data_IF_328197260670
#
_entry.id   IF_328197260670
#
_cell.length_a   1.000
_cell.length_b   1.000
_cell.length_c   1.000
_cell.angle_alpha   90.00
_cell.angle_beta   90.00
_cell.angle_gamma   90.00
#
_symmetry.space_group_name_H-M   'P 1'
#
loop_
_entity.id
_entity.type
_entity.pdbx_description
1 polymer ?
#
# COMPACT_ATOMS: atom_id res chain seq x y z
N UNK A 1 -58.38 -5.25 -3.82
CA UNK A 1 -57.72 -5.76 -2.60
C UNK A 1 -56.28 -5.76 -3.92
N UNK A 2 -55.30 -5.10 -3.45
CA UNK A 2 -54.31 -4.84 -4.46
C UNK A 2 -53.70 -5.98 -5.03
N UNK A 3 -53.19 -7.08 -5.52
CA UNK A 3 -52.37 -7.87 -5.38
C UNK A 3 -50.79 -7.12 -5.99
N UNK A 4 -51.01 -5.69 -6.03
CA UNK A 4 -49.34 -5.28 -6.52
C UNK A 4 -48.79 -5.10 -5.08
N UNK A 5 -49.05 -4.63 -3.72
CA UNK A 5 -48.67 -4.56 -2.47
C UNK A 5 -47.54 -5.67 -2.14
N UNK A 6 -48.15 -6.35 -2.27
CA UNK A 6 -47.14 -7.88 -1.67
C UNK A 6 -45.92 -8.05 -2.45
N UNK A 7 -45.85 -8.17 -3.23
CA UNK A 7 -44.28 -8.65 -3.90
C UNK A 7 -43.40 -7.48 -3.96
N UNK A 8 -43.65 -6.13 -3.92
CA UNK A 8 -42.77 -5.10 -3.67
C UNK A 8 -42.29 -5.36 -1.86
N UNK A 9 -42.84 -5.87 -1.03
CA UNK A 9 -41.89 -6.44 0.64
C UNK A 9 -41.34 -7.53 0.35
N UNK A 10 -41.66 -8.35 -0.23
CA UNK A 10 -41.40 -9.44 -0.08
C UNK A 10 -39.36 -9.46 -0.99
N UNK A 11 -39.71 -8.40 -1.68
CA UNK A 11 -38.66 -8.14 -2.80
C UNK A 11 -37.55 -7.23 -1.77
N UNK A 12 -37.81 -6.27 -0.66
CA UNK A 12 -37.42 -5.74 0.29
C UNK A 12 -36.91 -6.23 1.10
N UNK A 13 -37.68 -7.47 2.06
CA UNK A 13 -36.89 -8.30 2.65
C UNK A 13 -35.44 -9.09 2.34
N UNK A 14 -35.54 -9.76 1.19
CA UNK A 14 -34.82 -10.14 0.31
C UNK A 14 -33.66 -9.75 0.18
N UNK A 15 -33.49 -8.48 -0.45
CA UNK A 15 -32.56 -7.44 -0.44
C UNK A 15 -32.04 -6.96 0.90
N UNK A 16 -32.67 -6.75 1.54
CA UNK A 16 -31.95 -6.54 3.20
C UNK A 16 -31.64 -7.86 3.83
N UNK A 17 -32.30 -8.61 3.74
CA UNK A 17 -31.39 -10.08 4.16
C UNK A 17 -29.96 -10.09 3.37
N UNK A 18 -29.87 -10.17 2.03
CA UNK A 18 -28.87 -10.40 1.36
C UNK A 18 -27.65 -9.25 1.56
N UNK A 19 -28.48 -7.85 2.07
CA UNK A 19 -27.63 -6.71 2.68
C UNK A 19 -27.20 -7.47 3.89
N UNK A 20 -27.60 -8.02 4.76
CA UNK A 20 -27.62 -8.67 6.11
C UNK A 20 -25.97 -9.48 6.49
N UNK A 21 -26.31 -10.44 5.25
CA UNK A 21 -25.14 -11.66 5.15
C UNK A 21 -23.92 -11.44 4.36
N UNK A 22 -23.85 -10.15 3.50
CA UNK A 22 -22.39 -9.51 3.19
C UNK A 22 -21.93 -9.17 3.67
N UNK A 23 -22.56 -8.39 4.87
CA UNK A 23 -21.62 -7.76 6.17
C UNK A 23 -20.64 -8.89 6.87
N UNK A 24 -20.90 -9.96 6.77
CA UNK A 24 -20.31 -10.62 7.51
C UNK A 24 -18.81 -11.08 6.83
N UNK A 25 -18.90 -11.10 5.42
CA UNK A 25 -17.66 -11.53 4.51
C UNK A 25 -17.26 -10.40 4.02
N UNK A 26 -16.99 -9.18 4.70
CA UNK A 26 -16.10 -7.52 4.06
C UNK A 26 -15.63 -7.02 5.16
N UNK A 27 -14.18 -6.54 5.07
CA UNK A 27 -13.22 -6.52 5.38
C UNK A 27 -13.51 -5.02 5.06
N UNK A 28 -14.15 -3.77 6.01
CA UNK A 28 -13.75 -2.30 5.71
C UNK A 28 -12.27 -2.34 6.34
N UNK A 29 -11.55 -1.12 5.65
CA UNK A 29 -10.21 -0.61 6.06
C UNK A 29 -10.48 1.05 5.90
N UNK A 30 -10.33 1.78 7.08
CA UNK A 30 -10.12 3.35 7.14
C UNK A 30 -8.46 3.50 6.51
N UNK A 31 -8.14 3.93 5.73
CA UNK A 31 -6.77 4.75 5.30
C UNK A 31 -6.50 5.95 5.83
N UNK A 32 -5.56 6.45 6.55
CA UNK A 32 -5.00 7.37 7.39
C UNK A 32 -3.53 7.69 7.13
N UNK A 33 -3.25 8.69 6.83
CA UNK A 33 -2.28 9.31 6.00
C UNK A 33 -1.47 10.78 7.15
N UNK A 34 -0.37 9.93 7.54
CA UNK A 34 0.77 11.14 7.74
C UNK A 34 2.02 11.70 7.01
N UNK A 35 3.03 12.39 7.35
CA UNK A 35 3.70 12.87 6.23
C UNK A 35 4.34 11.57 5.53
N UNK A 36 4.58 10.76 6.52
CA UNK A 36 5.83 9.76 5.89
C UNK A 36 5.08 7.95 5.79
N UNK A 37 3.93 7.97 6.44
CA UNK A 37 3.01 6.63 7.60
C UNK A 37 1.87 6.77 6.38
N UNK A 38 1.46 5.79 6.09
CA UNK A 38 -0.27 5.21 5.95
C UNK A 38 -0.43 4.20 6.65
N UNK A 39 -1.56 4.15 7.58
CA UNK A 39 -2.07 3.18 8.32
C UNK A 39 -2.85 2.92 7.45
N UNK A 40 -3.55 1.65 7.56
CA UNK A 40 -4.95 0.77 7.18
C UNK A 40 -5.40 0.15 7.87
N UNK A 41 -7.08 0.66 8.98
CA UNK A 41 -7.56 -0.17 9.80
C UNK A 41 -8.71 0.13 9.78
N UNK A 42 -9.29 -1.35 10.41
CA UNK A 42 -10.84 -1.45 10.57
C UNK A 42 -11.39 -0.17 11.80
N UNK A 43 -10.58 0.12 12.47
CA UNK A 43 -11.08 1.27 13.51
C UNK A 43 -11.54 2.45 12.57
N UNK A 44 -12.32 3.44 12.94
CA UNK A 44 -12.63 4.10 13.09
C UNK A 44 -12.19 5.15 13.48
N UNK A 45 -11.76 6.87 13.05
CA UNK A 45 -11.26 7.55 14.30
C UNK A 45 -12.41 8.30 15.25
N UNK A 46 -12.48 8.27 16.09
CA UNK A 46 -13.29 8.63 17.23
C UNK A 46 -13.44 10.54 17.07
N UNK A 47 -12.64 11.03 16.30
CA UNK A 47 -12.79 12.62 16.50
C UNK A 47 -13.62 12.68 14.37
N UNK A 48 -14.87 13.02 14.87
CA UNK A 48 -15.85 13.48 14.19
C UNK A 48 -14.99 14.12 12.71
N UNK A 49 -14.82 13.79 11.67
CA UNK A 49 -14.46 14.50 10.52
C UNK A 49 -14.91 15.74 10.14
N UNK A 50 -14.94 17.04 10.44
CA UNK A 50 -15.90 18.15 10.06
C UNK A 50 -15.47 18.09 8.57
N UNK A 51 -16.60 18.52 7.98
CA UNK A 51 -16.60 19.03 6.40
C UNK A 51 -15.75 20.36 6.21
N UNK A 52 -15.26 20.98 6.91
CA UNK A 52 -14.34 22.35 6.33
C UNK A 52 -13.06 22.08 7.31
N UNK A 53 -11.98 21.62 7.28
CA UNK A 53 -11.00 21.65 8.26
C UNK A 53 -10.66 23.33 8.76
N UNK A 54 -10.84 23.89 9.48
CA UNK A 54 -10.02 25.32 9.83
C UNK A 54 -8.43 25.04 9.74
N UNK A 55 -7.95 25.91 8.72
CA UNK A 55 -6.30 25.70 8.77
C UNK A 55 -5.48 25.97 10.15
N UNK A 56 -6.30 26.74 10.88
CA UNK A 56 -5.87 26.82 12.33
C UNK A 56 -6.21 25.93 13.01
N UNK A 57 -5.37 24.41 13.10
CA UNK A 57 -5.71 23.25 14.30
C UNK A 57 -5.46 22.17 13.85
N UNK A 58 -5.10 21.98 12.45
CA UNK A 58 -4.69 20.08 12.34
C UNK A 58 -3.83 19.53 13.11
N UNK A 59 -4.01 19.63 14.55
CA UNK A 59 -3.06 18.89 14.97
C UNK A 59 -2.98 17.67 13.89
N UNK A 60 -1.73 17.70 14.07
CA UNK A 60 -1.21 15.99 13.37
C UNK A 60 -1.81 14.82 13.72
N UNK A 61 -2.57 14.41 13.07
CA UNK A 61 -2.98 12.81 13.65
C UNK A 61 -1.20 11.73 13.58
N UNK A 62 -1.10 11.63 14.89
CA UNK A 62 0.13 11.15 15.16
C UNK A 62 -0.86 9.06 15.08
N UNK A 63 -0.35 8.54 13.37
CA UNK A 63 -0.51 7.41 12.80
C UNK A 63 -0.56 6.37 14.23
N UNK A 64 0.92 6.30 15.50
CA UNK A 64 1.01 5.83 16.57
C UNK A 64 -0.05 5.99 17.44
N UNK A 65 -0.91 7.04 17.94
CA UNK A 65 -2.01 6.83 18.49
C UNK A 65 -2.54 5.22 18.72
N UNK A 66 -3.57 5.29 19.82
CA UNK A 66 -3.50 3.95 20.28
C UNK A 66 -4.99 3.33 19.47
N UNK A 67 -5.24 3.96 18.79
CA UNK A 67 -6.50 3.41 17.55
C UNK A 67 -5.76 2.44 17.11
N UNK A 68 -4.15 2.06 16.87
CA UNK A 68 -3.77 0.93 16.09
C UNK A 68 -3.83 0.11 16.95
N UNK A 69 -3.67 -0.14 18.47
CA UNK A 69 -3.43 -1.32 19.18
C UNK A 69 -4.76 -2.24 19.50
N UNK A 70 -5.39 -2.32 19.04
CA UNK A 70 -6.98 -3.29 18.92
C UNK A 70 -6.99 -4.28 17.72
N UNK A 71 -6.06 -3.77 16.51
CA UNK A 71 -6.91 -4.06 14.98
C UNK A 71 -5.55 -4.91 14.53
N UNK A 72 -5.93 -6.58 14.64
CA UNK A 72 -4.68 -7.18 14.31
C UNK A 72 -4.93 -7.60 12.59
N UNK A 73 -5.91 -6.79 12.00
CA UNK A 73 -6.30 -6.77 10.50
C UNK A 73 -5.61 -5.73 9.77
N UNK A 74 -5.00 -4.49 11.02
CA UNK A 74 -4.20 -3.36 10.00
C UNK A 74 -2.93 -3.78 9.17
N UNK A 75 -2.66 -2.71 8.48
CA UNK A 75 -1.77 -2.64 7.20
C UNK A 75 -0.88 -1.43 8.19
N UNK A 76 0.48 -1.28 8.16
CA UNK A 76 1.08 -0.05 7.75
C UNK A 76 2.04 0.06 7.21
N UNK A 77 2.35 1.04 6.15
CA UNK A 77 3.01 1.33 5.08
C UNK A 77 3.89 2.38 5.29
N UNK A 78 5.17 1.83 5.47
CA UNK A 78 6.01 3.30 5.80
C UNK A 78 7.05 3.70 4.66
N UNK A 79 7.55 4.70 4.30
CA UNK A 79 7.91 5.68 3.46
C UNK A 79 9.46 5.87 4.02
N UNK A 80 10.34 5.46 3.90
CA UNK A 80 11.64 5.11 3.84
C UNK A 80 12.16 6.71 3.70
N UNK A 81 12.91 7.55 4.43
CA UNK A 81 13.84 8.93 3.57
C UNK A 81 15.06 8.86 3.92
N UNK A 82 15.86 7.93 3.15
CA UNK A 82 17.03 8.11 2.82
C UNK A 82 17.55 8.96 1.65
N UNK A 83 18.20 10.20 2.11
CA UNK A 83 19.39 11.17 1.39
C UNK A 83 19.95 10.48 0.45
N UNK A 84 19.81 11.13 -1.28
CA UNK A 84 20.22 10.62 -2.87
C UNK A 84 19.45 9.67 -2.99
N UNK A 85 19.11 8.85 -2.15
CA UNK A 85 18.05 7.15 -2.84
C UNK A 85 16.81 7.49 -2.76
N UNK A 86 15.87 6.32 -3.16
CA UNK A 86 14.45 6.36 -3.36
C UNK A 86 14.11 5.08 -3.06
N UNK A 87 14.23 4.97 -2.26
CA UNK A 87 13.90 3.27 -1.15
C UNK A 87 12.45 3.26 -1.47
N UNK A 88 11.96 1.40 -1.50
CA UNK A 88 10.63 0.96 -1.92
C UNK A 88 10.16 1.39 -0.64
N UNK A 89 8.84 1.44 -0.92
CA UNK A 89 7.79 1.51 0.57
C UNK A 89 7.71 0.35 1.12
N UNK A 90 7.32 0.33 2.11
CA UNK A 90 7.55 -1.31 3.08
C UNK A 90 6.07 -1.28 3.62
N UNK A 91 5.47 -2.26 3.02
CA UNK A 91 4.27 -2.84 3.78
C UNK A 91 4.65 -3.84 4.56
N UNK A 92 3.84 -3.38 5.79
CA UNK A 92 3.48 -4.53 6.84
C UNK A 92 2.18 -4.89 7.27
N UNK A 93 1.61 -5.75 7.86
CA UNK A 93 0.86 -6.62 8.85
C UNK A 93 1.08 -5.68 9.90
N UNK A 94 -0.31 -5.11 10.16
CA UNK A 94 -0.71 -5.01 11.76
C UNK A 94 -0.57 -2.94 12.04
N UNK A 95 -0.14 -2.68 12.69
CA UNK A 95 -0.64 -0.94 13.01
C UNK A 95 0.72 -0.06 13.20
N UNK A 96 1.76 -0.32 13.79
CA UNK A 96 3.15 0.22 14.41
C UNK A 96 4.20 0.32 13.39
N UNK A 97 5.06 1.31 13.15
CA UNK A 97 6.39 1.16 13.06
C UNK A 97 7.22 0.36 13.37
N UNK A 98 7.14 -0.17 14.68
CA UNK A 98 8.49 -0.49 15.69
C UNK A 98 8.53 -1.98 15.51
N UNK A 99 10.09 -2.12 14.99
CA UNK A 99 10.72 -3.03 15.03
C UNK A 99 10.76 -4.14 16.18
N UNK A 100 10.31 -3.55 16.95
CA UNK A 100 9.93 -4.61 18.50
C UNK A 100 8.53 -5.17 18.63
N UNK A 101 7.90 -4.93 17.65
CA UNK A 101 6.46 -5.79 17.01
C UNK A 101 6.73 -6.58 16.03
N UNK A 102 7.63 -7.96 16.13
CA UNK A 102 7.58 -8.61 15.01
C UNK A 102 6.42 -9.03 14.17
N UNK A 103 6.23 -7.78 13.72
CA UNK A 103 5.26 -7.97 12.29
C UNK A 103 5.62 -8.25 11.21
N UNK A 104 5.50 -9.10 10.05
CA UNK A 104 6.16 -9.34 8.90
C UNK A 104 6.24 -8.48 8.09
N UNK A 105 6.96 -7.74 7.10
CA UNK A 105 6.73 -7.41 5.73
C UNK A 105 6.39 -8.05 5.17
N UNK A 106 5.36 -7.41 4.79
CA UNK A 106 4.43 -7.79 3.60
C UNK A 106 5.08 -8.03 1.96
N UNK A 107 5.17 -6.86 1.40
CA UNK A 107 6.30 -6.25 0.14
C UNK A 107 6.80 -5.18 0.68
N UNK A 108 7.94 -4.98 -0.73
CA UNK A 108 8.18 -3.87 -0.85
C UNK A 108 7.94 -2.95 -2.37
N UNK A 109 7.19 -1.80 -2.14
CA UNK A 109 6.38 -1.12 -3.12
C UNK A 109 7.50 0.00 -3.94
N UNK A 110 8.26 -0.34 -5.21
CA UNK A 110 8.90 0.63 -5.68
C UNK A 110 7.86 1.50 -6.91
N UNK A 111 7.92 2.80 -6.75
CA UNK A 111 7.38 3.51 -8.03
C UNK A 111 8.44 3.73 -9.32
N UNK A 112 8.02 4.00 -10.53
CA UNK A 112 8.18 4.40 -11.16
C UNK A 112 8.13 5.85 -11.49
N UNK A 113 8.58 6.82 -12.37
CA UNK A 113 8.59 8.04 -12.69
C UNK A 113 7.07 8.32 -13.10
N UNK A 114 6.45 9.96 -12.42
CA UNK A 114 4.94 9.45 -13.26
C UNK A 114 4.27 8.83 -12.84
N UNK A 115 4.31 8.13 -11.76
CA UNK A 115 2.97 6.94 -11.09
C UNK A 115 2.34 6.45 -12.09
N UNK A 116 3.11 6.02 -13.24
CA UNK A 116 2.92 4.85 -14.14
C UNK A 116 2.73 3.68 -13.61
N UNK A 117 3.94 3.10 -13.31
CA UNK A 117 3.74 1.85 -13.15
C UNK A 117 4.11 1.48 -11.78
N UNK A 118 4.05 0.38 -11.04
CA UNK A 118 4.90 0.08 -9.65
C UNK A 118 5.27 -1.22 -9.84
N UNK A 119 6.78 -1.75 -9.50
CA UNK A 119 7.29 -2.82 -8.95
C UNK A 119 6.70 -3.28 -7.88
N UNK A 120 5.95 -4.52 -7.50
CA UNK A 120 5.60 -5.25 -5.94
C UNK A 120 6.40 -5.94 -5.61
N UNK A 121 7.38 -6.40 -4.61
CA UNK A 121 8.13 -7.42 -4.65
C UNK A 121 7.53 -7.69 -2.97
N UNK A 122 6.81 -8.88 -3.49
CA UNK A 122 6.26 -9.80 -2.08
C UNK A 122 6.40 -11.06 -1.80
N UNK A 123 6.67 -11.47 -0.49
CA UNK A 123 6.26 -12.58 0.21
C UNK A 123 7.16 -12.44 0.98
N UNK A 124 7.08 -14.15 1.92
CA UNK A 124 7.54 -14.58 3.47
C UNK A 124 9.36 -14.26 3.41
N UNK A 125 9.65 -14.29 2.17
CA UNK A 125 11.36 -13.95 2.22
C UNK A 125 11.75 -12.77 2.61
N UNK A 126 11.23 -11.72 2.90
CA UNK A 126 11.52 -10.80 3.12
C UNK A 126 11.35 -10.21 4.57
N UNK A 127 10.70 -11.65 5.39
CA UNK A 127 10.62 -11.40 6.82
C UNK A 127 11.76 -12.09 7.69
N UNK A 128 12.64 -12.58 6.39
CA UNK A 128 13.56 -13.52 7.02
C UNK A 128 14.16 -12.24 8.09
N UNK A 129 15.18 -12.89 9.02
CA UNK A 129 15.97 -11.84 10.15
C UNK A 129 17.10 -11.00 9.26
N UNK A 130 17.40 -9.71 9.70
CA UNK A 130 18.25 -8.99 8.82
C UNK A 130 18.45 -8.49 7.72
N UNK A 131 16.86 -9.04 6.88
CA UNK A 131 16.58 -8.49 5.57
C UNK A 131 16.28 -6.85 5.68
N UNK A 132 15.13 -6.98 6.59
CA UNK A 132 14.79 -5.66 6.89
C UNK A 132 15.20 -4.82 7.60
N UNK A 133 15.97 -3.54 7.60
CA UNK A 133 16.58 -3.01 8.54
C UNK A 133 15.21 -2.18 9.44
N UNK A 134 15.38 -1.60 10.75
CA UNK A 134 14.15 -0.70 11.36
C UNK A 134 14.36 0.97 10.83
N UNK A 135 15.25 1.17 9.67
CA UNK A 135 14.71 2.35 8.92
C UNK A 135 13.70 1.85 7.84
N UNK A 136 13.43 0.62 7.62
CA UNK A 136 12.31 0.15 6.59
C UNK A 136 12.53 -0.26 5.35
N UNK A 137 14.09 -0.49 5.29
CA UNK A 137 15.20 -0.71 4.04
C UNK A 137 15.48 -1.91 4.14
N UNK A 138 16.26 -1.92 2.82
CA UNK A 138 16.71 -3.98 2.57
C UNK A 138 18.41 -3.34 3.24
N UNK A 139 18.72 -4.39 3.97
CA UNK A 139 19.77 -4.24 4.48
C UNK A 139 20.87 -4.41 3.44
N UNK A 140 22.22 -4.12 3.33
CA UNK A 140 23.28 -3.95 1.94
C UNK A 140 23.81 -5.45 2.51
N UNK A 141 24.05 -6.21 3.11
CA UNK A 141 24.28 -7.83 2.68
C UNK A 141 23.32 -8.35 2.34
N UNK A 142 21.95 -8.53 2.24
CA UNK A 142 20.99 -9.13 1.23
C UNK A 142 20.97 -8.68 0.06
N UNK A 143 21.97 -7.80 -0.54
CA UNK A 143 21.94 -7.24 -1.98
C UNK A 143 21.80 -8.25 -2.67
N UNK A 144 21.02 -8.14 -3.80
CA UNK A 144 21.26 -9.26 -4.74
C UNK A 144 20.93 -8.45 -5.92
N UNK A 145 21.38 -9.14 -7.48
CA UNK A 145 21.66 -8.55 -8.81
C UNK A 145 19.99 -8.30 -9.43
N UNK A 146 19.46 -7.11 -8.81
CA UNK A 146 18.30 -6.27 -9.01
C UNK A 146 18.50 -5.74 -10.16
N UNK A 147 19.79 -6.05 -11.32
CA UNK A 147 19.65 -5.36 -12.77
C UNK A 147 19.51 -6.42 -13.45
N UNK A 148 19.92 -8.15 -13.62
CA UNK A 148 19.40 -8.75 -14.10
C UNK A 148 18.08 -9.84 -13.33
N UNK A 149 18.06 -9.68 -11.84
CA UNK A 149 17.00 -10.39 -11.77
C UNK A 149 16.50 -9.70 -10.98
N UNK A 150 14.64 -9.87 -11.56
CA UNK A 150 13.65 -8.87 -10.93
C UNK A 150 13.35 -9.07 -9.18
N UNK A 151 13.21 -10.34 -9.25
CA UNK A 151 13.12 -10.47 -7.82
C UNK A 151 14.60 -10.12 -6.27
N UNK A 152 15.54 -9.92 -7.40
CA UNK A 152 16.71 -10.04 -6.49
C UNK A 152 16.07 -8.13 -5.66
N UNK A 153 16.91 -8.04 -3.86
CA UNK A 153 16.13 -7.14 -3.51
C UNK A 153 17.68 -5.77 -4.04
N UNK A 154 17.33 -4.73 -3.79
CA UNK A 154 18.63 -3.60 -3.42
C UNK A 154 18.69 -3.78 -2.21
N UNK A 155 19.61 -3.88 -1.42
CA UNK A 155 20.42 -2.91 -0.02
C UNK A 155 20.84 -1.77 -0.28
N UNK A 156 20.48 -1.20 1.21
CA UNK A 156 20.86 0.04 1.59
C UNK A 156 22.12 -0.08 2.85
N UNK A 157 22.85 0.38 2.37
CA UNK A 157 24.58 0.60 3.38
C UNK A 157 23.82 1.72 4.48
N UNK A 158 24.42 1.53 5.70
CA UNK A 158 24.63 2.69 6.75
C UNK A 158 25.40 3.31 6.48
N UNK A 159 25.55 5.08 6.57
CA UNK A 159 26.71 6.02 5.98
C UNK A 159 27.29 6.20 7.60
N UNK A 160 28.60 6.64 7.55
CA UNK A 160 29.58 7.59 8.59
C UNK A 160 28.40 8.69 8.86
N UNK A 161 27.94 8.99 8.22
CA UNK A 161 26.96 10.91 8.70
C UNK A 161 26.04 10.73 8.11
N UNK A 162 24.94 11.17 8.94
CA UNK A 162 23.45 11.01 8.52
C UNK A 162 22.62 12.54 8.22
N UNK A 163 21.99 12.96 7.36
CA UNK A 163 21.54 14.28 6.92
C UNK A 163 20.10 14.16 7.77
N UNK A 164 19.56 15.41 7.93
CA UNK A 164 18.47 15.33 8.91
C UNK A 164 17.24 14.85 8.19
N UNK A 165 16.31 14.67 8.60
CA UNK A 165 15.24 14.03 7.97
C UNK A 165 15.42 12.28 7.46
N UNK A 166 16.24 12.13 7.36
CA UNK A 166 16.58 10.60 7.29
C UNK A 166 15.97 9.64 8.42
N UNK A 167 15.14 8.43 7.46
CA UNK A 167 14.54 7.45 8.99
C UNK A 167 15.40 6.67 9.40
N UNK A 168 15.12 6.52 10.68
CA UNK A 168 16.08 5.35 11.70
C UNK A 168 17.26 5.63 12.48
N UNK A 169 17.12 7.02 12.96
CA UNK A 169 18.28 7.66 13.91
C UNK A 169 19.02 7.14 14.71
N UNK A 170 17.99 6.15 15.55
CA UNK A 170 18.35 5.42 16.25
C UNK A 170 19.27 4.22 16.22
N UNK A 171 19.06 3.61 15.15
CA UNK A 171 19.42 2.46 14.25
C UNK A 171 21.05 2.85 13.65
N UNK A 172 20.68 4.21 12.98
CA UNK A 172 22.37 4.52 12.27
C UNK A 172 23.42 4.91 13.67
N UNK A 173 22.89 5.18 15.05
CA UNK A 173 23.89 5.63 16.26
C UNK A 173 24.11 4.20 16.29
N UNK A 174 23.45 2.98 16.46
CA UNK A 174 24.11 1.92 16.86
C UNK A 174 25.12 1.23 16.35
N UNK A 175 24.67 0.92 14.84
CA UNK A 175 25.62 0.50 13.58
C UNK A 175 26.58 1.41 14.31
N UNK A 176 26.92 2.62 13.84
CA UNK A 176 28.13 3.45 13.72
C UNK A 176 28.58 3.54 15.20
N UNK A 177 28.08 3.49 16.42
CA UNK A 177 28.63 2.88 17.84
C UNK A 177 29.29 1.85 17.65
N UNK A 178 28.28 0.62 17.34
CA UNK A 178 29.10 -0.95 16.94
C UNK A 178 30.76 -0.92 16.19
N UNK A 179 30.89 0.23 15.09
CA UNK A 179 31.70 0.22 14.49
C UNK A 179 32.99 0.63 15.35
N UNK A 180 32.62 1.88 15.82
CA UNK A 180 33.70 2.34 16.28
C UNK A 180 34.69 1.81 17.54
N UNK A 181 33.45 0.63 17.97
CA UNK A 181 33.95 -0.23 19.27
C UNK A 181 34.84 -1.18 18.67
N UNK A 182 34.57 -1.47 17.18
CA UNK A 182 35.28 -3.01 16.36
C UNK A 182 36.73 -2.22 16.09
N UNK A 183 37.01 -0.94 15.48
CA UNK A 183 37.82 -0.14 14.98
C UNK A 183 38.94 -0.06 16.00
N UNK A 184 38.41 0.03 17.70
CA UNK A 184 39.22 -0.12 18.95
C UNK A 184 39.47 -1.25 19.33
N UNK A 185 38.77 -2.14 18.72
CA UNK A 185 39.59 -3.65 19.47
C UNK A 185 40.33 -4.20 18.31
N UNK A 186 40.44 -3.98 16.65
CA UNK A 186 41.06 -4.33 15.72
C UNK A 186 42.55 -3.59 15.83
N UNK A 187 42.94 -2.93 16.75
CA UNK A 187 44.06 -2.34 16.95
C UNK A 187 44.95 -3.22 17.44
N UNK A 188 44.50 -4.70 17.96
CA UNK A 188 45.13 -5.73 18.68
C UNK A 188 45.18 -7.25 18.35
N UNK A 189 44.40 -7.74 17.19
CA UNK A 189 44.48 -8.72 16.09
C UNK A 189 42.96 -8.64 14.93
N UNK A 190 43.72 -9.18 14.25
CA UNK A 190 42.59 -8.66 12.87
C UNK A 190 42.60 -9.48 11.25
N UNK A 191 43.65 -11.13 11.46
CA UNK A 191 43.63 -11.47 10.40
C UNK A 191 42.68 -12.71 10.16
N UNK A 192 42.05 -13.44 11.32
CA UNK A 192 41.01 -14.35 11.53
C UNK A 192 40.04 -14.39 11.98
N UNK A 193 39.29 -13.06 12.24
CA UNK A 193 37.43 -12.73 13.09
C UNK A 193 36.94 -12.00 11.48
N UNK A 194 37.77 -11.80 11.10
CA UNK A 194 36.37 -11.39 9.33
C UNK A 194 36.08 -12.30 8.70
N UNK A 195 36.75 -13.63 8.27
CA UNK A 195 36.09 -14.34 7.01
C UNK A 195 35.22 -14.52 7.58
N UNK A 196 35.05 -15.49 9.00
CA UNK A 196 33.73 -15.91 9.09
C UNK A 196 32.30 -14.71 9.38
N UNK A 197 32.30 -13.49 9.65
CA UNK A 197 31.15 -12.96 9.28
C UNK A 197 30.45 -12.40 8.34
N UNK A 198 31.38 -12.65 7.23
CA UNK A 198 31.15 -12.27 5.70
C UNK A 198 30.77 -13.04 4.66
N UNK A 199 30.93 -14.55 5.38
CA UNK A 199 31.30 -15.69 4.10
C UNK A 199 30.02 -16.49 4.07
N UNK A 200 28.75 -16.06 4.39
CA UNK A 200 27.66 -16.71 4.14
C UNK A 200 25.89 -16.29 3.97
N UNK A 201 25.71 -14.79 4.07
CA UNK A 201 24.45 -14.32 3.91
C UNK A 201 23.91 -14.02 1.96
N UNK A 202 23.50 -14.79 2.22
CA UNK A 202 22.80 -15.14 0.56
C UNK A 202 22.36 -14.34 0.35
N UNK A 203 22.13 -13.83 -0.78
CA UNK A 203 21.23 -12.39 -1.39
C UNK A 203 20.03 -13.05 -1.47
N UNK A 204 18.88 -12.33 -0.58
CA UNK A 204 17.59 -12.82 -0.28
C UNK A 204 16.58 -12.44 -1.46
N UNK A 205 15.88 -12.79 -2.44
CA UNK A 205 15.09 -12.52 -3.52
C UNK A 205 13.75 -12.59 -2.59
N UNK A 206 12.54 -11.77 -3.44
CA UNK A 206 11.40 -11.51 -3.22
C UNK A 206 11.01 -13.08 -3.91
N UNK A 207 9.94 -13.87 -3.03
CA UNK A 207 9.23 -14.92 -3.51
C UNK A 207 8.41 -14.99 -4.79
N UNK A 208 7.69 -13.29 -4.79
CA UNK A 208 7.00 -13.16 -6.13
C UNK A 208 7.30 -11.43 -6.77
N UNK A 209 6.72 -11.25 -8.03
CA UNK A 209 7.24 -9.60 -8.00
C UNK A 209 5.94 -9.38 -8.99
N UNK A 210 5.13 -8.71 -9.04
CA UNK A 210 3.90 -7.93 -9.52
C UNK A 210 4.27 -6.60 -9.98
N UNK A 211 3.92 -6.23 -11.44
CA UNK A 211 4.16 -5.18 -11.97
C UNK A 211 2.51 -4.67 -12.23
N UNK A 212 2.20 -3.69 -11.80
CA UNK A 212 0.88 -2.52 -11.58
C UNK A 212 1.14 -1.45 -12.47
N UNK A 213 0.63 -1.31 -13.64
CA UNK A 213 0.56 -0.31 -14.87
C UNK A 213 -0.24 0.57 -14.28
N UNK A 214 -0.43 1.89 -15.06
CA UNK A 214 -1.46 2.75 -15.24
C UNK A 214 -1.69 2.73 -16.99
N UNK A 215 -3.20 2.01 -17.59
CA UNK A 215 -3.08 1.53 -18.87
C UNK A 215 -2.81 3.13 -19.79
N UNK A 216 -3.66 4.39 -18.77
CA UNK A 216 -3.54 5.72 -19.70
C UNK A 216 -3.84 6.60 -18.71
N UNK A 217 -2.33 7.49 -19.03
CA UNK A 217 -2.77 8.59 -17.36
C UNK A 217 -3.15 9.68 -18.21
N UNK A 218 -3.50 9.88 -19.01
CA UNK A 218 -3.88 11.14 -20.26
C UNK A 218 -5.18 10.84 -21.25
N UNK A 219 -5.84 9.25 -20.99
CA UNK A 219 -6.92 9.34 -21.77
C UNK A 219 -8.42 9.78 -20.32
N UNK A 220 -9.47 9.84 -21.80
CA UNK A 220 -10.17 9.90 -20.90
C UNK A 220 -11.13 8.72 -20.26
N UNK A 221 -10.90 7.52 -20.96
CA UNK A 221 -10.88 6.77 -19.00
C UNK A 221 -9.83 6.67 -18.49
N UNK A 222 -10.25 7.44 -17.34
CA UNK A 222 -9.28 7.95 -16.41
C UNK A 222 -9.43 6.84 -15.47
N UNK A 223 -8.05 6.52 -15.00
CA UNK A 223 -7.55 5.45 -14.10
C UNK A 223 -8.08 4.27 -14.58
N UNK A 224 -7.72 3.02 -15.12
CA UNK A 224 -7.27 1.87 -15.30
C UNK A 224 -6.43 1.20 -14.71
N UNK A 225 -6.07 0.85 -14.09
CA UNK A 225 -4.69 -0.24 -13.70
C UNK A 225 -4.66 -1.40 -13.54
N UNK A 226 -3.53 -1.89 -14.39
CA UNK A 226 -3.72 -3.47 -13.89
C UNK A 226 -2.27 -4.10 -13.93
N UNK A 227 -3.11 -5.41 -13.73
CA UNK A 227 -1.82 -6.26 -13.27
C UNK A 227 -2.40 -7.65 -13.57
N UNK A 228 -1.12 -8.13 -13.75
CA UNK A 228 -1.39 -10.26 -13.39
C UNK A 228 -0.62 -10.63 -12.44
N UNK A 229 -1.31 -11.78 -11.76
CA UNK A 229 -0.91 -12.29 -10.68
C UNK A 229 -1.25 -13.70 -10.83
N UNK A 230 -1.07 -14.94 -10.60
CA UNK A 230 -1.13 -16.59 -10.79
C UNK A 230 -2.05 -16.46 -11.82
N UNK A 231 -1.41 -16.23 -13.11
CA UNK A 231 -2.62 -16.14 -14.93
C UNK A 231 -3.89 -15.59 -14.60
N UNK A 232 -4.09 -14.91 -13.19
CA UNK A 232 -5.06 -14.15 -12.75
C UNK A 232 -4.88 -12.60 -13.77
N UNK A 233 -5.90 -12.16 -14.28
CA UNK A 233 -5.92 -10.71 -15.17
C UNK A 233 -6.39 -9.76 -13.76
N UNK A 234 -6.21 -8.76 -13.52
CA UNK A 234 -6.74 -7.80 -12.22
C UNK A 234 -6.34 -6.43 -12.81
N UNK A 235 -7.48 -5.42 -12.06
CA UNK A 235 -8.16 -4.34 -12.84
C UNK A 235 -8.52 -3.57 -11.90
N UNK A 236 -8.08 -2.43 -11.54
CA UNK A 236 -8.59 -1.45 -11.07
C UNK A 236 -8.87 -0.42 -11.84
N UNK A 237 -10.80 0.03 -12.09
CA UNK A 237 -11.04 0.95 -12.79
C UNK A 237 -11.85 1.95 -11.90
N UNK A 238 -12.12 3.14 -12.74
CA UNK A 238 -12.38 4.37 -12.45
C UNK A 238 -13.83 3.84 -12.42
N UNK A 239 -14.62 3.72 -10.90
CA UNK A 239 -16.60 3.59 -11.21
C UNK A 239 -16.91 5.23 -10.63
N UNK A 240 -18.07 5.30 -11.12
CA UNK A 240 -19.03 6.14 -10.95
C UNK A 240 -20.03 6.30 -10.00
N UNK A 241 -20.37 4.93 -9.31
CA UNK A 241 -21.30 4.28 -8.52
C UNK A 241 -21.31 5.18 -7.23
N UNK A 242 -19.90 5.26 -6.84
CA UNK A 242 -19.99 5.54 -5.56
C UNK A 242 -20.02 7.21 -5.93
N UNK A 243 -21.51 8.02 -5.22
CA UNK A 243 -21.59 9.55 -5.25
C UNK A 243 -21.14 10.03 -3.73
N UNK A 244 -20.35 11.21 -3.46
CA UNK A 244 -20.21 11.24 -2.34
C UNK A 244 -20.74 12.94 -2.14
N UNK A 245 -21.95 12.79 -1.13
CA UNK A 245 -22.82 13.96 -0.79
C UNK A 245 -22.06 14.96 -0.66
N UNK A 246 -20.69 15.74 -0.46
CA UNK A 246 -20.98 16.43 0.04
C UNK A 246 -20.40 17.45 -1.42
N UNK A 247 -20.45 19.10 -0.96
CA UNK A 247 -20.69 20.15 -1.74
C UNK A 247 -19.27 19.74 -3.41
N UNK A 248 -18.91 19.32 -3.15
CA UNK A 248 -17.34 19.13 -3.89
C UNK A 248 -17.15 17.50 -4.11
N UNK A 249 -18.27 16.91 -4.00
CA UNK A 249 -18.10 15.43 -4.64
C UNK A 249 -18.53 15.11 -6.15
N UNK A 250 -18.59 16.29 -6.91
CA UNK A 250 -18.27 15.70 -8.30
C UNK A 250 -16.47 15.96 -8.90
N UNK A 251 -15.81 16.58 -8.08
CA UNK A 251 -14.07 16.59 -8.23
C UNK A 251 -13.57 15.66 -8.04
N UNK A 252 -14.65 14.56 -6.67
CA UNK A 252 -13.99 12.79 -6.30
C UNK A 252 -14.69 12.26 -7.00
N UNK A 253 -15.54 12.15 -8.13
CA UNK A 253 -16.34 11.15 -8.84
C UNK A 253 -15.53 10.56 -9.31
N UNK A 254 -14.20 11.12 -9.39
CA UNK A 254 -12.79 10.39 -10.01
C UNK A 254 -11.68 9.18 -9.39
N UNK A 255 -12.55 9.52 -8.45
CA UNK A 255 -11.34 8.43 -7.10
C UNK A 255 -11.66 7.69 -7.05
N UNK A 256 -12.72 7.05 -6.79
CA UNK A 256 -13.37 5.49 -6.16
C UNK A 256 -13.33 4.70 -7.09
N UNK A 257 -11.90 3.74 -6.93
CA UNK A 257 -11.66 2.82 -7.95
C UNK A 257 -12.52 1.46 -7.28
N UNK A 258 -12.77 0.25 -8.07
CA UNK A 258 -13.00 -0.75 -7.54
C UNK A 258 -12.23 -2.06 -8.67
N UNK A 259 -11.49 -3.18 -7.61
CA UNK A 259 -10.72 -3.83 -8.29
C UNK A 259 -11.34 -5.37 -8.89
N UNK A 260 -11.41 -5.57 -10.62
CA UNK A 260 -12.39 -6.27 -10.92
C UNK A 260 -10.93 -7.71 -11.16
N UNK A 261 -11.21 -8.81 -10.81
CA UNK A 261 -10.43 -9.97 -11.39
C UNK A 261 -11.47 -10.45 -12.62
N UNK A 262 -10.92 -10.32 -13.88
CA UNK A 262 -11.31 -11.27 -14.84
C UNK A 262 -10.52 -12.99 -14.70
N UNK A 263 -11.89 -13.72 -14.52
CA UNK A 263 -11.72 -15.14 -14.49
C UNK A 263 -11.27 -15.67 -15.86
N UNK A 264 -10.45 -16.34 -15.89
CA UNK A 264 -10.11 -17.09 -16.85
C UNK A 264 -11.63 -17.97 -17.48
N UNK A 265 -11.78 -17.98 -19.01
CA UNK A 265 -13.14 -18.34 -19.44
C UNK A 265 -12.98 -19.62 -19.91
N UNK A 266 -13.59 -20.53 -19.49
CA UNK A 266 -13.73 -22.09 -20.47
C UNK A 266 -14.32 -22.15 -22.04
N UNK A 267 -15.04 -21.39 -21.82
CA UNK A 267 -15.27 -20.83 -23.40
C UNK A 267 -14.57 -19.49 -24.59
N UNK A 268 -13.78 -19.92 -25.16
CA UNK A 268 -12.93 -18.78 -25.87
C UNK A 268 -13.56 -18.24 -26.95
N UNK A 269 -15.50 -18.26 -26.62
CA UNK A 269 -16.22 -17.78 -27.86
C UNK A 269 -17.29 -16.73 -26.50
N UNK A 270 -17.32 -16.68 -25.88
CA UNK A 270 -17.82 -15.65 -24.64
C UNK A 270 -17.62 -14.49 -25.05
N UNK A 271 -18.76 -13.68 -25.63
CA UNK A 271 -18.21 -12.11 -25.23
C UNK A 271 -18.00 -11.40 -24.60
N UNK A 272 -18.22 -11.57 -23.21
CA UNK A 272 -17.47 -10.92 -22.29
C UNK A 272 -17.11 -11.77 -21.19
N UNK A 273 -15.56 -11.36 -20.77
CA UNK A 273 -15.34 -12.09 -19.48
C UNK A 273 -15.73 -12.22 -18.42
N UNK A 274 -16.18 -13.07 -17.70
CA UNK A 274 -16.52 -13.07 -16.58
C UNK A 274 -15.75 -12.10 -15.60
N UNK A 275 -16.27 -11.13 -15.02
CA UNK A 275 -15.58 -10.41 -13.82
C UNK A 275 -16.18 -10.57 -12.46
N UNK A 276 -15.11 -10.67 -11.66
CA UNK A 276 -15.54 -10.44 -10.14
C UNK A 276 -14.90 -9.87 -9.11
N UNK A 277 -15.93 -8.65 -8.76
CA UNK A 277 -15.18 -7.30 -7.87
C UNK A 277 -14.99 -8.17 -6.25
N UNK A 278 -13.83 -8.12 -6.44
CA UNK A 278 -12.76 -8.38 -4.97
C UNK A 278 -12.59 -6.95 -4.06
N UNK A 279 -12.13 -5.58 -4.00
CA UNK A 279 -12.24 -4.59 -3.38
C UNK A 279 -12.85 -3.40 -4.42
N UNK A 280 -13.26 -2.33 -3.22
CA UNK A 280 -13.55 -0.90 -3.82
C UNK A 280 -12.96 0.07 -2.21
N UNK A 281 -12.03 0.94 -3.57
CA UNK A 281 -11.84 1.92 -2.54
C UNK A 281 -12.53 3.23 -3.13
N UNK A 282 -12.92 4.13 -1.87
CA UNK A 282 -13.70 5.23 -1.54
C UNK A 282 -12.84 6.56 -0.79
N UNK A 283 -12.50 7.30 -2.06
CA UNK A 283 -11.53 8.52 -1.48
C UNK A 283 -12.38 9.13 -0.77
N UNK A 284 -11.38 9.46 0.48
CA UNK A 284 -12.03 10.95 1.04
C UNK A 284 -11.50 12.33 0.87
N UNK A 285 -12.07 13.39 1.02
CA UNK A 285 -11.59 14.91 0.89
C UNK A 285 -10.73 15.14 2.75
N UNK A 286 -11.05 14.21 3.44
CA UNK A 286 -10.46 14.62 4.66
C UNK A 286 -8.95 14.47 4.13
N UNK A 287 -7.96 15.68 5.70
CA UNK A 287 -6.85 15.99 5.26
C UNK A 287 -6.22 14.75 5.79
N UNK A 288 -6.98 14.57 6.52
CA UNK A 288 -6.04 12.89 7.38
C UNK A 288 -6.47 11.79 6.97
N UNK A 289 -7.84 11.39 6.02
CA UNK A 289 -7.95 10.30 5.87
C UNK A 289 -7.90 10.16 4.30
N UNK A 290 -7.62 9.23 3.77
CA UNK A 290 -7.45 9.60 2.31
C UNK A 290 -8.25 9.12 1.73
N UNK A 291 -9.14 7.85 2.65
CA UNK A 291 -10.01 7.51 1.79
C UNK A 291 -10.38 5.88 3.01
N UNK A 292 -11.51 4.93 2.42
CA UNK A 292 -12.04 3.79 2.94
C UNK A 292 -11.69 2.50 1.65
N UNK A 293 -11.14 1.56 1.73
CA UNK A 293 -11.19 0.19 1.59
C UNK A 293 -11.47 -0.90 1.61
N UNK A 294 -12.46 -0.99 0.90
CA UNK A 294 -13.21 -2.20 1.35
C UNK A 294 -13.18 -3.50 0.84
N UNK A 295 -12.71 -4.23 1.89
CA UNK A 295 -12.54 -6.18 0.96
C UNK A 295 -13.42 -7.12 1.07
N UNK A 296 -13.73 -7.81 0.02
CA UNK A 296 -15.12 -8.14 -0.44
C UNK A 296 -14.19 -10.04 -0.07
N UNK A 297 -13.80 -9.92 1.32
CA UNK A 297 -12.72 -11.23 2.00
C UNK A 297 -13.33 -12.63 1.40
N UNK A 298 -14.80 -12.93 1.26
CA UNK A 298 -15.19 -14.33 0.66
C UNK A 298 -14.89 -14.39 -0.94
N UNK A 299 -14.87 -13.49 -1.64
CA UNK A 299 -14.60 -13.30 -3.10
C UNK A 299 -12.96 -13.56 -3.20
N UNK A 300 -12.32 -12.95 -2.59
CA UNK A 300 -10.92 -12.86 -2.38
C UNK A 300 -10.80 -14.33 -2.01
N UNK A 301 -11.06 -14.80 -1.09
CA UNK A 301 -10.79 -16.00 -0.60
C UNK A 301 -11.27 -17.16 -1.49
N UNK A 302 -12.30 -17.44 -2.09
CA UNK A 302 -12.82 -18.10 -3.45
C UNK A 302 -12.12 -18.29 -4.60
N UNK A 303 -11.69 -16.88 -5.12
CA UNK A 303 -10.47 -16.39 -5.77
C UNK A 303 -9.02 -17.25 -5.93
N UNK A 304 -8.40 -16.94 -4.66
CA UNK A 304 -7.28 -17.50 -4.20
C UNK A 304 -7.76 -19.10 -3.98
N UNK A 305 -7.95 -19.84 -3.48
CA UNK A 305 -8.54 -21.62 -4.04
C UNK A 305 -8.90 -21.95 -4.89
N UNK A 306 -9.47 -20.78 -6.41
CA UNK A 306 -9.90 -21.32 -6.88
C UNK A 306 -8.93 -21.34 -8.54
N UNK A 307 -7.82 -20.65 -8.18
CA UNK A 307 -7.28 -19.92 -9.05
C UNK A 307 -6.08 -19.87 -8.66
N UNK A 308 -5.34 -20.23 -7.43
CA UNK A 308 -3.87 -19.74 -6.26
C UNK A 308 -3.61 -20.96 -5.57
N UNK A 309 -3.90 -22.13 -5.78
CA UNK A 309 -4.09 -23.34 -4.94
C UNK A 309 -2.54 -23.51 -4.38
N UNK A 310 -1.95 -23.28 -3.19
CA UNK A 310 -0.57 -23.58 -3.07
C UNK A 310 0.66 -22.39 -3.57
N UNK A 311 -0.28 -20.95 -3.39
CA UNK A 311 0.34 -19.80 -3.85
C UNK A 311 1.22 -19.42 -2.08
N UNK A 312 2.44 -18.89 -2.26
CA UNK A 312 3.26 -18.65 -1.31
C UNK A 312 2.31 -17.47 -0.76
N UNK A 313 1.87 -16.15 -1.48
CA UNK A 313 1.85 -15.04 -1.09
C UNK A 313 0.16 -14.85 -1.25
N UNK A 314 -0.32 -14.37 -0.13
CA UNK A 314 -1.77 -14.18 0.50
C UNK A 314 -2.38 -13.28 -0.88
N UNK A 315 -3.59 -13.50 -1.88
CA UNK A 315 -4.40 -12.71 -2.27
C UNK A 315 -4.95 -11.42 -1.72
N UNK A 316 -4.87 -11.49 -0.38
CA UNK A 316 -5.44 -10.40 0.08
C UNK A 316 -4.69 -8.90 0.35
N UNK A 317 -2.95 -9.67 0.16
CA UNK A 317 -1.84 -8.79 0.77
C UNK A 317 -1.76 -8.51 -1.12
N UNK A 318 -2.19 -8.91 -2.10
CA UNK A 318 -1.74 -8.61 -3.14
C UNK A 318 -2.80 -7.09 -3.86
N UNK A 319 -4.17 -7.52 -3.00
CA UNK A 319 -4.98 -6.83 -3.30
C UNK A 319 -4.80 -5.20 -2.32
N UNK A 320 -4.20 -5.37 -0.76
CA UNK A 320 -3.63 -4.11 -0.05
C UNK A 320 -2.73 -3.28 -0.62
N UNK A 321 -2.05 -4.15 -1.09
CA UNK A 321 -0.15 -3.71 -1.78
C UNK A 321 -1.04 -2.93 -3.10
N UNK A 322 -1.67 -3.28 -4.46
CA UNK A 322 -2.19 -2.61 -5.21
C UNK A 322 -2.81 -1.22 -4.98
N UNK A 323 -3.91 -1.23 -3.94
CA UNK A 323 -4.56 -0.79 -3.38
C UNK A 323 -3.77 0.56 -3.07
N UNK A 324 -2.85 0.68 -2.20
CA UNK A 324 -2.20 1.58 -1.95
C UNK A 324 -0.71 2.09 -2.80
N UNK A 325 -0.43 1.87 -3.95
CA UNK A 325 -0.04 2.00 -4.75
C UNK A 325 -0.88 3.11 -5.87
N UNK A 326 -2.06 3.02 -5.97
CA UNK A 326 -3.64 3.97 -6.67
C UNK A 326 -2.92 5.15 -5.51
N UNK A 327 -3.65 4.71 -3.95
CA UNK A 327 -3.73 5.95 -3.37
C UNK A 327 -2.92 6.82 -3.67
N UNK A 328 -1.36 6.28 -3.02
CA UNK A 328 0.22 7.16 -3.42
C UNK A 328 -0.27 7.62 -4.60
N UNK A 329 -0.59 7.11 -5.68
CA UNK A 329 -0.26 7.67 -7.39
C UNK A 329 -1.11 9.44 -7.14
N UNK A 330 -2.28 8.63 -6.33
CA UNK A 330 -3.74 9.25 -6.36
C UNK A 330 -3.18 11.29 -5.55
N UNK A 331 -2.52 11.03 -4.44
CA UNK A 331 -2.18 11.73 -3.69
C UNK A 331 -0.77 12.90 -4.33
N UNK A 332 -0.13 12.15 -5.19
CA UNK A 332 1.15 12.63 -5.34
C UNK A 332 0.71 13.23 -6.84
N UNK A 333 -0.47 12.87 -7.44
CA UNK A 333 -1.24 13.74 -8.49
C UNK A 333 -1.17 15.11 -8.26
N UNK A 334 -2.61 14.64 -6.94
CA UNK A 334 -3.07 16.10 -6.75
C UNK A 334 -2.24 17.17 -6.11
N UNK A 335 -1.14 16.70 -5.13
CA UNK A 335 -0.29 17.63 -4.57
C UNK A 335 0.56 18.51 -6.12
N UNK A 336 0.78 17.71 -6.89
CA UNK A 336 1.13 17.83 -8.43
C UNK A 336 0.55 19.42 -8.81
N UNK A 337 -1.02 18.50 -9.51
CA UNK A 337 -1.89 19.92 -9.35
C UNK A 337 -2.05 20.90 -9.13
N UNK A 338 -1.89 20.82 -7.81
CA UNK A 338 -2.08 22.12 -6.58
C UNK A 338 -1.22 22.76 -6.69
N UNK A 339 0.39 22.63 -6.58
CA UNK A 339 1.47 23.38 -6.84
C UNK A 339 1.43 23.62 -8.34
N UNK A 340 0.80 23.30 -9.54
CA UNK A 340 1.24 23.59 -10.85
C UNK A 340 -0.57 24.55 -10.72
N UNK A 341 -1.30 24.84 -10.36
CA UNK A 341 -2.29 25.55 -10.17
C UNK A 341 -1.86 26.62 -9.69
N UNK A 342 -1.24 26.71 -8.21
CA UNK A 342 -0.57 28.00 -7.79
C UNK A 342 -0.08 28.33 -8.27
N UNK A 343 1.52 27.90 -9.10
CA UNK A 343 2.41 28.36 -9.79
C UNK A 343 1.49 29.41 -10.91
N UNK A 344 0.88 28.65 -11.40
CA UNK A 344 -0.17 29.86 -13.13
C UNK A 344 -0.52 30.68 -12.40
N UNK A 345 -1.42 30.72 -11.26
CA UNK A 345 -2.26 31.83 -10.99
C UNK A 345 -1.26 32.79 -9.87
N UNK A 346 -0.06 32.21 -9.17
CA UNK A 346 1.30 33.13 -9.19
C UNK A 346 1.42 34.49 -10.03
N UNK A 347 1.63 33.58 -11.09
CA UNK A 347 2.36 33.66 -12.44
C UNK A 347 1.49 34.93 -13.28
N UNK A 348 0.29 34.60 -13.31
CA UNK A 348 -0.89 35.78 -13.86
C UNK A 348 -0.93 36.98 -13.43
N UNK A 349 -0.68 36.71 -11.76
CA UNK A 349 -0.73 37.96 -11.14
C UNK A 349 0.37 38.97 -11.32
N UNK A 350 1.33 39.05 -12.33
CA UNK A 350 2.39 39.88 -12.45
C UNK A 350 2.25 41.13 -14.00
N UNK A 351 1.08 40.58 -14.40
CA UNK A 351 0.65 41.65 -15.31
C UNK A 351 -0.23 42.53 -14.36
#
# INVERSE_FOLDING_TARGET
MDSKGLNTTIQEAHDAEKGSMVSELSTTLNVYRDKHHILLTPCTHPRKEKAFPTWRGIDKFDVNSNLGIRAPQSFFLQQPILSFHAPPHLLRRGHTKSSQAQLPPVCLIHNSSFWNSWKIQIGPSLATEGVIDPRGVVCAEHTGDHVNNEKALKGYGVRSWRMWGESGKKYHRLVNSQRKDTQKTDMKSVEEQKVESAESRTPVEADEVIHLRWVSPLSTSTRLYTFTWQGVSFSWKGTSTVRETRRLGSLLRYAHLKLMAQLPDDDPHACHPVEVCLATYTCSIAPEKAGKLDLFDAQIRKLALDHAPGAVVDLRDVVVATAMCMVMGEFEKRVLARELAFLIMTAGNVN
#
